data_IF_371655898172
#
_entry.id   IF_371655898172
#
_cell.length_a   1.000
_cell.length_b   1.000
_cell.length_c   1.000
_cell.angle_alpha   90.00
_cell.angle_beta   90.00
_cell.angle_gamma   90.00
#
_symmetry.space_group_name_H-M   'P 1'
#
loop_
_entity.id
_entity.type
_entity.pdbx_description
1 polymer ?
#
# COMPACT_ATOMS: atom_id res chain seq x y z
N UNK A 1 5.30 9.55 -4.84
CA UNK A 1 5.28 9.62 -3.60
C UNK A 1 3.66 8.72 -3.07
N UNK A 2 3.77 7.74 -3.10
CA UNK A 2 2.50 6.69 -2.13
C UNK A 2 1.98 7.33 -1.52
N UNK A 3 0.40 6.83 -1.34
CA UNK A 3 -0.60 6.61 -0.49
C UNK A 3 -1.29 5.37 -0.73
N UNK A 4 -0.59 4.57 0.68
CA UNK A 4 -1.31 3.25 0.69
C UNK A 4 -2.52 2.90 2.15
N UNK A 5 -3.57 2.05 1.79
CA UNK A 5 -4.24 1.62 2.32
C UNK A 5 -4.48 0.79 2.51
N UNK A 6 -3.85 -0.23 3.85
CA UNK A 6 -4.21 -1.58 4.27
C UNK A 6 -5.39 -1.95 4.87
N UNK A 7 -6.20 -2.85 4.78
CA UNK A 7 -7.28 -3.61 5.28
C UNK A 7 -6.92 -4.85 5.51
N UNK A 8 -6.87 -5.38 6.82
CA UNK A 8 -6.42 -6.87 7.08
C UNK A 8 -8.15 -7.63 7.88
N UNK A 9 -7.89 -8.46 7.96
CA UNK A 9 -8.42 -9.48 9.18
C UNK A 9 -7.43 -10.53 9.05
N UNK A 10 -7.11 -10.82 10.81
CA UNK A 10 -6.73 -11.79 11.26
C UNK A 10 -6.85 -12.22 12.28
N UNK A 11 -6.56 -13.99 12.91
CA UNK A 11 -7.17 -14.19 14.51
C UNK A 11 -5.52 -13.99 15.32
N UNK A 12 -4.84 -13.53 14.86
CA UNK A 12 -3.47 -13.23 15.55
C UNK A 12 -3.42 -11.73 16.20
N UNK A 13 -3.19 -11.94 17.15
CA UNK A 13 -3.24 -10.55 18.27
C UNK A 13 -1.38 -10.37 18.64
N UNK A 14 -1.29 -8.90 18.74
CA UNK A 14 -0.27 -8.41 18.66
C UNK A 14 -0.50 -7.04 18.97
N UNK A 15 0.47 -5.97 19.98
CA UNK A 15 0.39 -4.96 20.24
C UNK A 15 1.52 -3.97 19.12
N UNK A 16 2.36 -4.86 18.46
CA UNK A 16 3.26 -4.20 17.28
C UNK A 16 2.07 -4.33 15.92
N UNK A 17 1.17 -5.41 15.75
CA UNK A 17 0.68 -6.07 14.72
C UNK A 17 0.66 -5.06 13.41
N UNK A 18 -0.05 -3.90 14.03
CA UNK A 18 -0.14 -2.35 12.82
C UNK A 18 1.49 -1.79 12.34
N UNK A 19 2.29 -1.56 13.48
CA UNK A 19 3.56 -1.06 13.40
C UNK A 19 4.20 -2.03 12.10
N UNK A 20 4.01 -3.07 12.68
CA UNK A 20 4.64 -4.19 11.59
C UNK A 20 4.72 -4.27 10.47
N UNK A 21 2.85 -4.46 10.54
CA UNK A 21 2.24 -4.14 8.47
C UNK A 21 2.69 -3.24 7.86
N UNK A 22 2.62 -1.95 8.70
CA UNK A 22 3.28 -0.18 8.19
C UNK A 22 4.47 -0.57 7.89
N UNK A 23 5.22 -1.11 9.22
CA UNK A 23 6.74 -1.36 8.44
C UNK A 23 7.13 -2.05 7.26
N UNK A 24 6.57 -3.23 7.14
CA UNK A 24 6.60 -3.92 5.87
C UNK A 24 6.33 -3.62 4.73
N UNK A 25 5.01 -3.18 4.98
CA UNK A 25 4.90 -2.60 3.29
C UNK A 25 5.08 -1.00 3.02
N UNK A 26 6.22 -0.11 4.21
CA UNK A 26 7.10 1.04 3.93
C UNK A 26 8.02 -0.01 2.90
N UNK A 27 9.02 -0.46 3.61
CA UNK A 27 9.84 -1.43 3.23
C UNK A 27 9.93 -2.17 1.91
N UNK A 28 8.96 -2.37 1.80
CA UNK A 28 8.76 -3.50 0.29
C UNK A 28 8.73 -2.40 -0.87
N UNK A 29 7.96 -1.56 -0.53
CA UNK A 29 7.66 -0.26 -1.31
C UNK A 29 9.17 0.82 -1.59
N UNK A 30 9.59 0.45 -0.61
CA UNK A 30 11.15 1.21 -0.96
C UNK A 30 11.51 0.64 -1.68
N UNK A 31 11.93 -0.70 -1.29
CA UNK A 31 13.07 -1.26 -1.95
C UNK A 31 12.76 -1.99 -3.74
N UNK A 32 11.43 -2.31 -3.64
CA UNK A 32 10.48 -2.66 -4.94
C UNK A 32 10.08 -2.01 -6.04
N UNK A 33 9.73 -0.56 -5.21
CA UNK A 33 8.91 0.30 -6.29
C UNK A 33 9.89 1.29 -6.19
N UNK A 34 11.18 1.65 -5.55
CA UNK A 34 11.74 2.95 -5.58
C UNK A 34 11.28 4.06 -4.76
N UNK A 35 10.19 3.70 -4.04
CA UNK A 35 9.53 5.01 -3.63
C UNK A 35 10.33 5.66 -2.16
N UNK A 36 10.57 6.73 -2.00
CA UNK A 36 11.00 7.37 -0.93
C UNK A 36 10.42 7.15 0.10
N UNK A 37 10.66 6.45 1.23
CA UNK A 37 9.88 6.16 2.51
C UNK A 37 9.20 7.54 3.32
N UNK A 38 10.17 8.45 3.25
CA UNK A 38 9.95 9.53 4.25
C UNK A 38 8.70 10.17 3.67
N UNK A 39 8.17 10.38 2.48
CA UNK A 39 6.87 10.81 1.91
C UNK A 39 6.21 9.54 1.26
N UNK A 40 6.40 8.42 1.73
CA UNK A 40 4.95 7.46 1.72
C UNK A 40 4.36 7.48 3.16
N UNK A 41 2.76 7.53 2.81
CA UNK A 41 1.86 7.65 3.73
C UNK A 41 0.93 6.37 3.58
N UNK A 42 1.04 5.56 4.68
CA UNK A 42 0.43 4.57 5.25
C UNK A 42 -1.01 4.36 6.14
N UNK A 43 -1.92 3.48 5.87
CA UNK A 43 -3.16 3.97 6.52
C UNK A 43 -3.66 2.68 6.70
N UNK A 44 -3.56 1.72 8.34
CA UNK A 44 -3.62 0.62 8.71
C UNK A 44 -5.48 -0.14 9.01
N UNK A 45 -6.07 -0.72 9.16
CA UNK A 45 -7.30 -0.39 9.27
C UNK A 45 -7.88 -2.30 9.37
N UNK A 46 -7.81 -3.10 10.74
CA UNK A 46 -8.30 -3.91 11.41
C UNK A 46 -9.71 -4.32 10.71
N UNK A 47 -10.22 -5.23 10.01
CA UNK A 47 -11.64 -5.71 9.80
C UNK A 47 -11.74 -6.79 10.55
N UNK A 48 -13.05 -7.08 11.39
CA UNK A 48 -13.27 -8.44 12.42
C UNK A 48 -13.49 -9.70 11.37
N UNK A 49 -13.12 -10.92 11.49
CA UNK A 49 -13.20 -11.87 10.86
C UNK A 49 -14.46 -12.39 10.28
N UNK A 50 -15.42 -11.64 11.16
CA UNK A 50 -17.00 -12.12 11.08
C UNK A 50 -17.56 -11.09 9.82
N UNK A 51 -16.75 -10.32 9.66
CA UNK A 51 -17.46 -9.28 8.65
C UNK A 51 -16.43 -9.29 7.31
N UNK A 52 -15.84 -9.88 6.88
CA UNK A 52 -14.85 -10.58 5.67
C UNK A 52 -15.58 -11.48 5.46
N UNK A 53 -15.71 -11.47 4.00
CA UNK A 53 -16.65 -13.17 3.37
C UNK A 53 -15.57 -13.28 2.08
N UNK A 54 -14.96 -14.77 1.71
CA UNK A 54 -14.07 -14.97 0.84
C UNK A 54 -14.74 -16.24 0.68
N UNK A 55 -15.13 -16.24 -0.51
CA UNK A 55 -15.92 -17.66 -1.39
C UNK A 55 -16.96 -17.87 0.10
N UNK A 56 -18.15 -17.09 -0.04
CA UNK A 56 -19.03 -16.92 0.47
C UNK A 56 -18.96 -17.41 2.25
N UNK A 57 -18.01 -17.56 2.53
CA UNK A 57 -17.96 -17.57 4.04
C UNK A 57 -16.83 -16.75 4.54
N UNK A 58 -16.83 -16.37 5.94
CA UNK A 58 -16.79 -15.45 7.00
C UNK A 58 -14.89 -15.94 7.02
N UNK A 59 -13.73 -15.51 7.27
CA UNK A 59 -12.72 -15.59 7.22
C UNK A 59 -12.61 -15.93 8.56
N UNK A 60 -13.46 -15.70 9.80
CA UNK A 60 -13.71 -16.79 10.91
C UNK A 60 -13.88 -17.64 10.63
N UNK A 61 -14.84 -18.59 10.13
CA UNK A 61 -15.16 -19.65 9.68
C UNK A 61 -13.90 -19.97 8.82
N UNK A 62 -13.64 -19.54 8.16
CA UNK A 62 -12.72 -20.43 7.32
C UNK A 62 -11.08 -20.61 8.36
N UNK A 63 -11.08 -19.85 9.42
CA UNK A 63 -9.64 -19.57 10.26
C UNK A 63 -8.48 -19.13 9.03
N UNK A 64 -8.62 -18.49 8.43
CA UNK A 64 -7.83 -17.72 7.73
C UNK A 64 -7.54 -15.99 7.65
N UNK A 65 -6.37 -15.49 6.94
CA UNK A 65 -6.53 -14.04 7.00
C UNK A 65 -6.82 -13.78 6.00
N UNK A 66 -6.73 -12.59 6.12
CA UNK A 66 -6.34 -11.84 4.45
C UNK A 66 -6.27 -10.51 4.33
N UNK A 67 -6.04 -9.51 3.37
CA UNK A 67 -5.90 -7.96 3.60
C UNK A 67 -6.49 -7.78 2.14
N UNK A 68 -6.25 -6.03 2.00
CA UNK A 68 -6.53 -5.67 0.30
C UNK A 68 -5.88 -4.33 1.17
N UNK A 69 -5.01 -4.33 -0.23
CA UNK A 69 -4.05 -3.33 -0.01
C UNK A 69 -4.31 -2.39 -1.53
N UNK A 70 -4.88 -0.94 -1.22
CA UNK A 70 -4.68 -0.23 -2.30
C UNK A 70 -3.42 0.87 -2.21
N UNK A 71 -2.99 0.89 -3.22
CA UNK A 71 -1.42 1.90 -3.79
C UNK A 71 -1.52 2.34 -4.38
N UNK A 72 -1.66 3.70 -4.29
CA UNK A 72 -1.59 4.87 -5.55
C UNK A 72 -0.01 5.71 -6.08
N UNK A 73 0.22 5.49 -7.04
CA UNK A 73 1.38 6.11 -7.67
C UNK A 73 1.36 6.68 -8.95
N UNK A 74 2.30 7.21 -9.08
CA UNK A 74 1.90 8.30 -10.41
C UNK A 74 2.57 7.13 -11.42
N UNK A 75 1.52 7.13 -12.56
CA UNK A 75 1.32 6.90 -13.47
C UNK A 75 3.19 6.70 -14.45
N UNK A 76 3.49 5.43 -15.01
CA UNK A 76 4.75 5.71 -15.59
C UNK A 76 6.23 5.17 -14.91
N UNK A 77 5.74 5.47 -13.55
CA UNK A 77 6.84 5.50 -12.90
C UNK A 77 7.67 4.05 -11.87
N UNK A 78 6.62 2.96 -12.57
CA UNK A 78 7.51 1.21 -12.17
C UNK A 78 7.02 0.44 -13.17
N UNK A 79 8.28 -0.73 -13.51
CA UNK A 79 7.73 -1.79 -14.70
C UNK A 79 6.98 -2.58 -14.14
N UNK A 80 6.63 -3.20 -15.04
CA UNK A 80 5.35 -4.39 -15.26
C UNK A 80 5.93 -5.59 -14.16
N UNK A 81 7.36 -5.55 -14.40
CA UNK A 81 8.04 -6.69 -13.35
C UNK A 81 8.50 -6.35 -12.29
N UNK A 82 8.88 -4.62 -11.72
CA UNK A 82 8.59 -4.38 -10.25
C UNK A 82 7.11 -4.70 -9.83
N UNK A 83 6.26 -4.22 -10.41
CA UNK A 83 4.65 -4.61 -9.73
C UNK A 83 4.82 -5.82 -9.35
N UNK A 84 4.79 -6.67 -10.20
CA UNK A 84 4.76 -8.50 -10.02
C UNK A 84 5.32 -8.75 -8.79
N UNK A 85 6.63 -8.39 -8.69
CA UNK A 85 7.61 -8.09 -7.73
C UNK A 85 7.01 -8.11 -5.99
N UNK A 86 6.83 -6.91 -6.15
CA UNK A 86 5.70 -5.99 -5.27
C UNK A 86 4.98 -6.96 -4.69
N UNK A 87 4.21 -7.27 -5.69
CA UNK A 87 2.17 -8.27 -5.09
C UNK A 87 3.18 -9.38 -4.61
N UNK A 88 4.11 -10.29 -5.32
CA UNK A 88 4.45 -11.53 -4.70
C UNK A 88 5.29 -11.69 -3.49
N UNK A 89 6.10 -10.26 -2.71
CA UNK A 89 6.85 -10.63 -1.92
C UNK A 89 5.54 -9.73 -0.65
N UNK A 90 4.76 -9.16 -1.47
CA UNK A 90 3.62 -8.32 0.01
C UNK A 90 2.98 -9.75 0.50
N UNK A 91 2.76 -10.54 -0.45
CA UNK A 91 1.70 -12.06 -0.18
C UNK A 91 2.24 -12.59 0.74
N UNK A 92 4.15 -12.85 0.78
CA UNK A 92 4.81 -14.01 1.24
C UNK A 92 5.06 -13.33 2.89
N UNK A 93 5.50 -11.88 2.54
CA UNK A 93 5.96 -10.93 4.05
C UNK A 93 4.32 -11.14 5.40
N UNK A 94 3.20 -10.54 4.31
CA UNK A 94 2.00 -10.62 4.74
C UNK A 94 1.23 -12.22 5.36
N UNK A 95 1.73 -13.07 4.69
CA UNK A 95 1.20 -14.61 5.62
C UNK A 95 2.38 -14.76 6.71
N UNK A 96 3.99 -14.28 6.72
CA UNK A 96 4.50 -14.34 7.93
C UNK A 96 3.93 -13.71 9.32
N UNK A 97 3.21 -12.54 9.21
CA UNK A 97 2.28 -11.70 9.91
C UNK A 97 1.29 -12.02 10.42
N UNK A 98 -0.07 -11.96 9.00
CA UNK A 98 -0.95 -12.20 9.78
C UNK A 98 -1.37 -14.12 9.81
N UNK A 99 -0.27 -14.63 9.80
CA UNK A 99 -0.72 -16.21 9.33
C UNK A 99 -1.26 -16.68 8.11
N UNK A 100 -1.99 -17.97 7.72
CA UNK A 100 -2.25 -18.41 6.77
C UNK A 100 -3.36 -17.43 5.84
N UNK A 101 -2.91 -17.12 4.80
CA UNK A 101 -4.10 -16.27 3.99
C UNK A 101 -4.80 -17.26 3.39
N UNK A 102 -5.84 -16.65 3.18
CA UNK A 102 -7.28 -16.92 2.07
C UNK A 102 -6.38 -16.82 0.24
N UNK A 103 -6.87 -17.08 -0.49
CA UNK A 103 -5.95 -16.97 -1.61
C UNK A 103 -7.16 -15.18 -2.61
N UNK A 104 -8.12 -15.30 -1.78
CA UNK A 104 -8.83 -13.86 -2.07
C UNK A 104 -7.99 -12.99 -1.60
N UNK A 105 -6.64 -12.60 -1.38
CA UNK A 105 -6.45 -11.49 -0.82
C UNK A 105 -5.79 -10.34 -2.29
N UNK A 106 -5.74 -9.19 -1.98
CA UNK A 106 -5.66 -8.51 -2.77
C UNK A 106 -5.01 -7.07 -2.48
N UNK A 107 -4.17 -7.09 -4.15
CA UNK A 107 -3.43 -5.55 -4.15
C UNK A 107 -3.50 -5.07 -5.59
N UNK A 108 -4.08 -3.47 -5.32
CA UNK A 108 -3.97 -3.16 -6.12
C UNK A 108 -3.41 -2.07 -6.34
N UNK A 109 -2.08 -2.02 -7.44
CA UNK A 109 -1.00 -0.65 -7.84
C UNK A 109 -2.12 0.31 -8.92
N UNK A 110 -2.77 1.14 -8.22
CA UNK A 110 -3.39 2.17 -9.14
C UNK A 110 -2.67 3.50 -9.54
N UNK A 111 -2.26 3.46 -11.02
CA UNK A 111 -1.63 4.12 -11.22
C UNK A 111 -2.33 5.67 -12.08
N UNK A 112 -1.92 6.72 -11.27
CA UNK A 112 -3.05 7.84 -11.51
C UNK A 112 -1.98 8.67 -11.95
N UNK A 113 -2.38 9.61 -12.90
CA UNK A 113 -1.85 10.97 -13.44
C UNK A 113 -1.28 11.71 -12.12
N UNK A 114 -0.30 11.95 -13.12
CA UNK A 114 0.58 13.53 -12.04
C UNK A 114 -0.48 14.65 -12.17
N UNK A 115 -0.94 14.95 -12.60
CA UNK A 115 -1.49 15.92 -12.77
C UNK A 115 -3.09 15.89 -12.26
N UNK A 116 -3.45 14.61 -11.77
CA UNK A 116 -4.84 14.47 -11.00
C UNK A 116 -4.14 13.36 -9.82
N UNK A 117 -3.44 13.74 -8.93
CA UNK A 117 -2.77 13.11 -8.07
C UNK A 117 -1.97 13.98 -7.19
N UNK A 118 -2.26 14.86 -6.12
CA UNK A 118 -1.84 16.05 -5.18
C UNK A 118 -1.15 15.37 -3.84
N UNK A 119 0.13 16.27 -3.65
CA UNK A 119 0.88 16.05 -2.12
C UNK A 119 1.08 17.09 -1.65
N UNK A 120 0.68 17.65 -1.00
CA UNK A 120 0.68 19.26 0.03
C UNK A 120 0.03 20.08 -0.93
N UNK A 121 -0.72 19.78 -1.58
CA UNK A 121 -1.62 20.87 -2.11
C UNK A 121 -1.36 20.93 -3.43
N UNK A 122 -0.02 20.20 -4.04
CA UNK A 122 0.83 20.61 -5.49
C UNK A 122 0.75 18.74 -5.95
N UNK A 123 0.28 19.56 -7.76
CA UNK A 123 -0.03 17.94 -8.15
C UNK A 123 1.60 17.11 -7.89
N UNK A 124 1.10 16.51 -8.27
CA UNK A 124 2.68 15.03 -8.72
C UNK A 124 3.86 15.79 -9.70
N UNK A 125 2.80 16.12 -10.91
CA UNK A 125 3.71 16.86 -12.31
C UNK A 125 4.16 17.97 -11.74
N UNK A 126 3.36 18.74 -11.00
CA UNK A 126 4.49 20.33 -10.71
C UNK A 126 5.59 19.82 -10.02
N UNK A 127 5.47 19.11 -9.08
CA UNK A 127 7.29 18.45 -7.96
C UNK A 127 7.99 17.90 -8.72
N UNK A 128 7.42 17.13 -9.45
CA UNK A 128 8.58 16.51 -10.86
C UNK A 128 9.26 17.60 -11.38
N UNK A 129 8.44 18.43 -12.14
CA UNK A 129 8.99 19.26 -13.20
C UNK A 129 10.05 20.34 -12.17
N UNK A 130 9.52 20.75 -11.09
CA UNK A 130 10.55 21.71 -10.31
C UNK A 130 11.69 21.28 -9.75
N UNK A 131 11.78 19.60 -9.52
CA UNK A 131 12.55 19.02 -9.09
C UNK A 131 13.68 18.49 -10.27
N UNK A 132 12.91 18.95 -11.65
CA UNK A 132 13.73 18.99 -12.75
C UNK A 132 14.64 19.98 -13.14
N UNK A 133 14.19 21.13 -13.11
CA UNK A 133 14.34 22.81 -12.72
C UNK A 133 15.36 23.25 -11.63
N UNK A 134 15.21 22.18 -10.23
CA UNK A 134 16.31 22.37 -9.30
C UNK A 134 15.89 23.51 -8.69
N UNK A 135 14.37 23.78 -8.52
CA UNK A 135 13.38 24.95 -8.22
C UNK A 135 12.52 24.35 -7.04
N UNK A 136 12.79 25.05 -5.61
CA UNK A 136 11.59 24.99 -4.84
C UNK A 136 10.30 25.16 -5.56
N UNK A 137 9.02 24.19 -5.41
CA UNK A 137 7.53 23.78 -6.05
C UNK A 137 7.40 25.07 -4.75
N UNK A 138 6.41 25.62 -5.76
CA UNK A 138 5.64 26.60 -4.52
C UNK A 138 4.37 25.66 -3.98
N UNK A 139 3.62 25.91 -2.72
CA UNK A 139 2.93 25.78 -2.43
C UNK A 139 1.57 26.26 -3.16
N UNK A 140 0.15 25.31 -2.93
CA UNK A 140 -0.45 25.74 -3.98
C UNK A 140 -1.48 26.91 -2.50
N UNK A 141 -2.03 27.37 -3.24
CA UNK A 141 -3.10 28.99 -2.91
C UNK A 141 -3.85 28.27 -2.12
N UNK A 142 -4.31 28.65 -0.72
CA UNK A 142 -5.29 27.96 0.37
C UNK A 142 -6.38 28.18 -0.30
#
# INVERSE_FOLDING_TARGET
MPLITVSYSTSRQSPSLKADIASTVSELTAKILHKDPTVTAIIVKSVDANDWFAGGKSLAEQKLASYWIDIHVSEGTNTKDEKAAYLAAMFKRMAEILGPLHHETYLHVDEVRGDAYGFGGLTQERRYIAGKLEVAPDRAAA
#
